data_IF_446532327341
#
_entry.id   IF_446532327341
#
_cell.length_a   1.000
_cell.length_b   1.000
_cell.length_c   1.000
_cell.angle_alpha   90.00
_cell.angle_beta   90.00
_cell.angle_gamma   90.00
#
_symmetry.space_group_name_H-M   'P 1'
#
loop_
_entity.id
_entity.type
_entity.pdbx_description
1 polymer ?
#
# COMPACT_ATOMS: atom_id res chain seq x y z
N UNK A 1 -9.05 13.66 24.36
CA UNK A 1 -9.76 12.63 24.38
C UNK A 1 -11.37 13.13 24.23
N UNK A 2 -12.05 12.15 23.10
CA UNK A 2 -13.40 12.42 23.04
C UNK A 2 -14.15 11.34 23.28
N UNK A 3 -15.40 11.66 23.23
CA UNK A 3 -16.39 10.14 23.51
C UNK A 3 -17.47 10.61 22.73
N UNK A 4 -18.03 9.31 22.25
CA UNK A 4 -19.65 9.18 21.54
C UNK A 4 -20.12 8.58 22.28
N UNK A 5 -22.07 8.49 22.17
CA UNK A 5 -22.66 7.73 22.86
C UNK A 5 -23.63 7.59 21.60
N UNK A 6 -23.59 8.18 20.73
CA UNK A 6 -24.17 7.80 19.39
C UNK A 6 -23.72 7.35 18.21
N UNK A 7 -22.91 6.21 18.41
CA UNK A 7 -22.83 5.77 17.44
C UNK A 7 -21.43 6.89 16.43
N UNK A 8 -21.17 7.65 16.65
CA UNK A 8 -20.18 8.87 16.41
C UNK A 8 -20.42 10.14 15.70
N UNK A 9 -21.82 9.87 15.52
CA UNK A 9 -22.41 11.19 15.19
C UNK A 9 -22.37 12.66 15.95
N UNK A 10 -22.18 12.00 17.05
CA UNK A 10 -21.52 13.69 17.59
C UNK A 10 -20.28 13.39 19.06
N UNK A 11 -19.64 13.87 19.13
CA UNK A 11 -18.65 13.85 20.61
C UNK A 11 -18.82 15.33 21.34
N UNK A 12 -18.20 13.91 22.42
CA UNK A 12 -18.19 15.13 24.00
C UNK A 12 -16.19 15.20 23.69
N UNK A 13 -15.67 16.40 24.00
CA UNK A 13 -14.58 16.78 24.81
C UNK A 13 -14.55 16.46 26.16
N UNK A 14 -13.61 15.50 26.16
CA UNK A 14 -13.27 15.10 27.94
C UNK A 14 -11.59 15.80 27.97
N UNK A 15 -10.97 16.54 27.49
CA UNK A 15 -9.24 17.16 27.74
C UNK A 15 -8.61 16.58 27.12
N UNK A 16 -7.02 16.70 27.22
CA UNK A 16 -5.80 15.95 27.03
C UNK A 16 -4.85 14.95 28.00
N UNK A 17 -5.03 13.81 27.14
CA UNK A 17 -4.31 13.09 28.31
C UNK A 17 -2.98 12.74 28.11
N UNK A 18 -2.28 12.85 27.36
CA UNK A 18 -0.84 13.25 26.39
C UNK A 18 -0.90 14.08 26.43
N UNK A 19 -0.25 15.08 27.03
CA UNK A 19 0.24 16.49 26.37
C UNK A 19 1.05 16.76 25.34
N UNK A 20 2.37 16.25 25.92
CA UNK A 20 3.55 16.10 24.94
C UNK A 20 4.34 15.09 24.57
N UNK A 21 5.61 14.84 23.56
CA UNK A 21 5.98 14.16 23.30
C UNK A 21 6.87 13.54 25.16
N UNK A 22 7.44 12.25 24.79
CA UNK A 22 8.52 11.87 25.85
C UNK A 22 9.48 13.08 26.35
N UNK A 23 9.80 13.51 27.59
CA UNK A 23 10.43 14.89 28.25
C UNK A 23 11.58 14.64 27.52
N UNK A 24 12.57 13.63 26.79
CA UNK A 24 14.05 13.57 26.65
C UNK A 24 14.07 13.34 24.76
N UNK A 25 12.85 13.85 24.69
CA UNK A 25 12.94 13.30 23.17
C UNK A 25 12.90 14.89 22.35
N UNK A 26 13.32 15.37 21.47
CA UNK A 26 13.12 16.44 20.41
C UNK A 26 13.09 15.71 19.15
N UNK A 27 11.53 15.95 19.16
CA UNK A 27 10.98 15.10 18.07
C UNK A 27 10.51 15.88 16.81
N UNK A 28 10.78 14.89 15.52
CA UNK A 28 10.36 15.65 14.36
C UNK A 28 9.00 15.68 14.43
N UNK A 29 7.74 14.91 14.75
CA UNK A 29 6.33 14.75 14.38
C UNK A 29 6.21 14.06 15.72
N UNK A 30 4.68 14.41 17.00
CA UNK A 30 3.89 13.48 17.74
C UNK A 30 2.74 14.00 17.63
N UNK A 31 2.19 13.13 16.17
CA UNK A 31 0.92 12.72 15.98
C UNK A 31 0.16 11.35 15.64
N UNK A 32 -0.94 11.12 15.02
CA UNK A 32 -1.31 9.85 14.67
C UNK A 32 -1.29 8.92 15.85
N UNK A 33 -2.17 8.85 16.78
CA UNK A 33 -2.52 8.01 17.84
C UNK A 33 -3.16 6.39 16.85
N UNK A 34 -2.20 5.34 17.16
CA UNK A 34 -3.12 4.40 16.79
C UNK A 34 -2.97 3.48 18.31
N UNK A 35 -4.54 3.75 18.72
CA UNK A 35 -5.25 2.72 19.68
C UNK A 35 -5.76 1.43 19.67
N UNK A 36 -5.03 0.12 20.63
CA UNK A 36 -5.29 -0.87 20.32
C UNK A 36 -5.40 -1.57 21.37
N UNK A 37 -5.80 -2.97 21.79
CA UNK A 37 -5.65 -3.96 22.71
C UNK A 37 -5.02 -5.09 22.18
N UNK A 38 -3.97 -5.26 23.02
CA UNK A 38 -3.15 -6.44 22.53
C UNK A 38 -2.89 -7.05 23.82
N UNK A 39 -3.24 -8.48 24.35
CA UNK A 39 -3.07 -9.67 25.19
C UNK A 39 -1.94 -10.56 24.91
N UNK A 40 -1.25 -10.16 23.63
CA UNK A 40 -0.24 -11.01 23.33
C UNK A 40 1.15 -9.29 24.29
N UNK A 41 0.68 -8.19 23.91
CA UNK A 41 1.91 -7.42 24.63
C UNK A 41 1.81 -7.34 26.30
N UNK A 42 -0.09 -7.40 26.73
CA UNK A 42 0.05 -7.90 27.92
C UNK A 42 0.70 -8.93 28.62
N UNK A 43 0.80 -10.03 27.71
CA UNK A 43 1.08 -11.26 27.80
C UNK A 43 3.24 -11.44 28.61
N UNK A 44 3.69 -10.81 27.19
CA UNK A 44 5.07 -9.97 26.99
C UNK A 44 5.41 -9.24 28.28
N UNK A 45 4.55 -8.27 28.57
CA UNK A 45 5.25 -7.36 29.63
C UNK A 45 5.05 -7.46 31.25
N UNK A 46 3.77 -8.76 31.36
CA UNK A 46 3.76 -9.13 32.32
C UNK A 46 2.52 -8.31 33.18
N UNK A 47 1.46 -7.91 32.76
CA UNK A 47 0.21 -7.00 33.00
C UNK A 47 -0.97 -7.69 32.64
N UNK A 48 -1.79 -6.78 33.54
CA UNK A 48 -3.15 -7.43 33.27
C UNK A 48 -3.92 -6.98 32.36
N UNK A 49 -5.17 -6.66 31.43
CA UNK A 49 -5.70 -6.34 30.38
C UNK A 49 -5.18 -4.91 30.03
N UNK A 50 -4.78 -4.67 28.97
CA UNK A 50 -3.99 -3.20 28.90
C UNK A 50 -4.53 -2.40 27.80
N UNK A 51 -4.84 -1.15 27.26
CA UNK A 51 -4.28 -0.76 25.71
C UNK A 51 -3.06 0.07 25.45
N UNK A 52 -3.14 -0.14 24.37
CA UNK A 52 -1.81 0.42 23.74
C UNK A 52 -1.87 1.33 22.63
N UNK A 53 -1.59 2.38 22.40
CA UNK A 53 -1.08 3.69 21.37
C UNK A 53 0.26 3.79 20.91
N UNK A 54 0.02 3.73 19.86
CA UNK A 54 1.32 3.96 19.02
C UNK A 54 1.37 5.74 18.62
N UNK A 55 2.80 6.09 18.59
CA UNK A 55 2.86 7.42 17.81
C UNK A 55 3.97 7.39 16.82
N UNK A 56 3.43 7.44 15.42
CA UNK A 56 4.92 7.58 14.55
C UNK A 56 5.65 9.31 14.95
N UNK A 57 6.72 9.00 14.69
CA UNK A 57 7.77 10.40 14.98
C UNK A 57 9.06 9.81 14.25
N UNK A 58 9.91 10.75 14.58
CA UNK A 58 11.26 11.09 14.67
C UNK A 58 12.27 11.65 15.41
N UNK A 59 13.66 10.93 15.47
CA UNK A 59 14.19 12.62 16.33
C UNK A 59 15.53 12.95 15.67
N UNK A 60 15.47 14.61 16.55
CA UNK A 60 16.28 15.40 16.01
C UNK A 60 17.78 15.77 17.01
N UNK A 61 18.92 15.49 16.54
CA UNK A 61 19.84 15.79 16.95
C UNK A 61 20.27 17.33 17.49
N UNK A 62 21.17 17.82 17.83
CA UNK A 62 21.93 18.98 18.42
C UNK A 62 21.86 20.06 17.33
N UNK A 63 22.54 19.53 15.64
CA UNK A 63 22.55 20.50 15.08
C UNK A 63 21.70 20.14 13.98
N UNK A 64 20.37 20.58 13.94
CA UNK A 64 19.40 20.39 12.87
C UNK A 64 19.69 21.66 12.40
N UNK A 65 19.70 21.92 10.90
CA UNK A 65 19.70 23.29 9.96
C UNK A 65 18.51 23.89 10.39
N UNK A 66 18.53 25.43 10.09
CA UNK A 66 16.88 26.21 10.04
C UNK A 66 16.47 25.48 8.64
N UNK A 67 17.33 25.45 7.50
CA UNK A 67 16.76 24.86 6.12
C UNK A 67 17.51 23.85 5.81
N UNK A 68 16.87 22.34 5.04
CA UNK A 68 17.18 21.44 4.78
C UNK A 68 17.95 21.95 3.31
N UNK A 69 19.39 21.31 2.88
CA UNK A 69 19.93 21.61 1.49
C UNK A 69 19.36 19.83 0.73
N UNK A 70 18.52 20.39 -0.24
CA UNK A 70 17.92 19.18 -1.01
C UNK A 70 16.89 18.78 -0.66
N UNK A 71 17.45 16.38 -0.57
CA UNK A 71 16.83 15.82 0.16
C UNK A 71 17.47 15.07 1.05
N UNK A 72 18.47 16.18 1.61
CA UNK A 72 19.26 15.65 2.43
C UNK A 72 18.46 16.22 4.11
N UNK A 73 18.61 15.33 5.21
CA UNK A 73 18.53 15.75 6.30
C UNK A 73 19.24 15.70 7.26
N UNK A 74 20.15 16.06 7.42
CA UNK A 74 21.53 16.11 8.13
C UNK A 74 20.92 16.62 9.61
N UNK A 75 21.74 15.73 10.91
CA UNK A 75 20.97 16.23 12.26
C UNK A 75 19.69 15.50 12.42
N UNK A 76 19.05 15.06 12.12
CA UNK A 76 17.93 13.51 11.80
C UNK A 76 18.64 12.23 12.37
N UNK A 77 18.25 12.14 13.76
CA UNK A 77 18.58 10.65 14.36
C UNK A 77 17.90 9.22 13.65
N UNK A 78 16.83 9.32 12.92
CA UNK A 78 15.50 8.40 12.39
C UNK A 78 14.71 8.96 13.02
N UNK A 79 14.07 7.51 12.39
CA UNK A 79 12.55 7.41 12.86
C UNK A 79 12.02 6.59 13.97
N UNK A 80 11.33 6.67 14.86
CA UNK A 80 10.62 6.18 15.82
C UNK A 80 9.25 5.92 15.67
N UNK A 81 9.03 4.72 16.71
CA UNK A 81 7.44 4.25 17.19
C UNK A 81 7.35 4.67 18.86
N UNK A 82 6.81 5.68 19.08
CA UNK A 82 6.62 5.39 20.28
C UNK A 82 5.55 4.38 20.93
N UNK A 83 4.89 4.02 22.34
CA UNK A 83 4.34 3.07 22.41
C UNK A 83 4.40 4.02 23.89
N UNK A 84 2.56 4.08 24.46
CA UNK A 84 2.39 4.44 25.62
C UNK A 84 0.96 3.08 25.94
N UNK A 85 0.98 2.81 26.94
CA UNK A 85 0.33 2.40 27.63
C UNK A 85 -0.68 2.87 28.80
N UNK A 86 -1.98 2.38 28.72
CA UNK A 86 -3.37 2.67 30.02
C UNK A 86 -3.90 1.38 30.34
N UNK A 87 -4.08 0.99 31.60
CA UNK A 87 -4.62 0.05 32.16
C UNK A 87 -6.26 0.08 31.75
N UNK A 88 -6.81 -1.19 31.15
CA UNK A 88 -8.09 -0.89 30.32
C UNK A 88 -9.28 -0.78 31.05
N UNK A 89 -9.30 -0.40 32.63
CA UNK A 89 -10.05 -0.28 33.52
C UNK A 89 -9.94 1.41 33.84
N UNK A 90 -8.68 1.90 33.37
CA UNK A 90 -8.73 3.54 33.01
C UNK A 90 -8.10 3.71 32.32
N UNK A 91 -8.67 4.50 30.83
CA UNK A 91 -7.81 4.82 29.47
C UNK A 91 -7.80 6.56 29.87
N UNK A 92 -7.80 6.55 31.06
CA UNK A 92 -6.97 8.33 31.18
C UNK A 92 -5.39 8.38 31.80
N UNK A 93 -5.19 7.21 32.10
CA UNK A 93 -3.58 6.84 32.67
C UNK A 93 -2.87 6.26 31.89
N UNK A 94 -2.45 7.19 30.81
CA UNK A 94 -1.41 7.01 30.16
C UNK A 94 0.02 7.04 30.08
N UNK A 95 1.17 5.79 30.16
CA UNK A 95 2.35 6.13 30.53
C UNK A 95 2.91 5.50 29.10
N UNK A 96 4.37 6.33 29.00
CA UNK A 96 5.03 5.96 28.32
C UNK A 96 5.81 4.80 28.35
N UNK A 97 6.04 3.77 27.79
CA UNK A 97 6.90 2.35 27.72
C UNK A 97 8.08 2.35 26.98
N UNK A 98 8.35 3.32 25.93
CA UNK A 98 9.75 3.27 25.50
C UNK A 98 9.20 3.49 23.80
N UNK A 99 10.16 3.55 22.82
CA UNK A 99 10.14 3.50 21.67
C UNK A 99 9.79 1.92 21.27
N UNK A 100 9.26 1.39 20.46
CA UNK A 100 8.81 0.07 20.31
C UNK A 100 9.58 0.33 18.95
N UNK A 101 9.68 0.96 18.34
CA UNK A 101 10.66 0.94 16.85
C UNK A 101 11.72 2.05 16.98
N UNK A 102 12.99 1.78 16.85
CA UNK A 102 13.92 3.03 16.28
C UNK A 102 14.47 2.70 15.23
N UNK A 103 14.81 3.56 13.90
CA UNK A 103 15.47 3.10 12.89
C UNK A 103 16.62 4.41 12.67
N UNK A 104 17.93 3.42 12.17
CA UNK A 104 18.61 4.84 11.32
C UNK A 104 18.12 5.43 10.47
N UNK A 105 18.75 7.00 10.70
CA UNK A 105 18.11 8.28 9.61
C UNK A 105 18.38 7.52 8.13
N UNK A 106 17.65 7.56 7.38
CA UNK A 106 17.32 6.99 6.47
C UNK A 106 17.58 5.67 5.62
N UNK A 107 17.71 4.79 6.92
CA UNK A 107 17.59 3.47 6.99
C UNK A 107 16.32 2.99 5.55
N UNK A 108 16.56 1.38 5.04
CA UNK A 108 15.33 0.17 4.94
C UNK A 108 15.71 -0.84 5.22
N UNK A 109 15.03 -1.84 5.52
CA UNK A 109 15.18 -3.19 5.54
C UNK A 109 16.46 -3.56 4.77
N UNK A 110 16.28 -3.19 3.62
CA UNK A 110 17.06 -4.10 2.44
C UNK A 110 17.30 -2.95 1.45
N UNK A 111 16.71 -3.31 0.20
CA UNK A 111 16.93 -2.03 -0.56
C UNK A 111 15.63 -1.61 -0.84
N UNK A 112 15.44 -0.05 -0.77
CA UNK A 112 14.56 0.58 -0.61
C UNK A 112 13.37 0.77 -1.94
N UNK A 113 13.96 0.54 -3.13
CA UNK A 113 13.17 0.07 -4.18
C UNK A 113 12.37 -0.85 -4.04
N UNK A 114 12.07 -2.21 -2.96
CA UNK A 114 11.89 -2.75 -2.89
C UNK A 114 10.62 -3.59 -1.24
N UNK A 115 12.02 -2.89 -0.59
CA UNK A 115 11.16 -3.01 1.03
C UNK A 115 10.79 -1.49 1.52
N UNK A 116 10.72 -0.52 0.89
CA UNK A 116 10.36 1.08 1.27
C UNK A 116 11.75 1.98 2.47
N UNK A 117 11.76 2.95 2.29
CA UNK A 117 12.71 3.67 2.90
C UNK A 117 11.72 3.86 3.83
N UNK A 118 12.90 4.11 5.29
CA UNK A 118 12.54 4.03 6.74
C UNK A 118 12.55 5.77 6.92
N UNK A 119 13.09 6.30 6.39
CA UNK A 119 13.38 7.97 6.25
C UNK A 119 13.50 8.63 7.22
N UNK A 120 13.16 9.49 8.04
CA UNK A 120 13.51 10.01 9.16
C UNK A 120 12.20 10.48 9.94
N UNK A 121 11.45 10.76 10.07
CA UNK A 121 10.05 10.38 10.60
C UNK A 121 8.79 9.52 9.87
N UNK A 122 8.45 8.95 11.12
CA UNK A 122 7.23 8.06 10.59
C UNK A 122 5.87 8.81 10.96
N UNK A 123 4.36 8.13 10.31
CA UNK A 123 3.33 8.41 9.96
C UNK A 123 2.35 7.90 10.60
N UNK A 124 1.05 8.09 10.99
CA UNK A 124 0.01 6.85 11.10
C UNK A 124 0.77 5.78 11.37
N UNK A 125 1.41 5.80 12.37
CA UNK A 125 1.90 4.21 12.62
C UNK A 125 1.11 2.91 13.58
N UNK A 126 1.39 1.71 13.04
CA UNK A 126 0.92 1.00 13.87
C UNK A 126 1.80 -0.05 13.88
N UNK A 127 1.41 -1.19 15.06
CA UNK A 127 2.07 -2.23 15.26
C UNK A 127 0.84 -3.54 15.61
N UNK A 128 0.72 -4.69 14.75
CA UNK A 128 -0.37 -5.70 14.88
C UNK A 128 0.40 -7.31 15.13
N UNK A 129 -0.52 -8.01 15.51
CA UNK A 129 0.35 -9.48 14.83
C UNK A 129 -0.78 -10.37 14.24
N UNK A 130 -0.65 -10.93 13.39
CA UNK A 130 -0.79 -12.17 12.66
C UNK A 130 -0.77 -13.47 12.92
N UNK A 131 -1.06 -14.13 13.25
CA UNK A 131 -1.25 -15.85 13.56
C UNK A 131 -0.73 -16.40 12.25
N UNK A 132 0.55 -17.60 12.40
CA UNK A 132 1.48 -18.06 11.56
C UNK A 132 0.78 -19.28 11.09
N UNK A 133 -0.21 -19.82 11.81
CA UNK A 133 -1.11 -21.13 11.58
C UNK A 133 -1.51 -21.44 9.98
N UNK A 134 -1.18 -22.10 9.02
CA UNK A 134 -1.56 -22.51 7.64
C UNK A 134 -3.24 -21.90 7.69
N UNK A 135 -4.27 -21.97 8.60
CA UNK A 135 -5.48 -21.61 8.87
C UNK A 135 -6.02 -20.83 9.31
N UNK A 136 -5.34 -19.52 9.81
CA UNK A 136 -5.57 -18.70 10.67
C UNK A 136 -6.35 -18.84 11.90
N UNK A 137 -6.44 -20.12 12.80
CA UNK A 137 -6.56 -20.51 13.91
C UNK A 137 -5.92 -19.42 15.25
N UNK A 138 -6.84 -18.46 16.30
CA UNK A 138 -5.94 -17.93 16.74
C UNK A 138 -5.57 -18.62 17.81
N UNK A 139 -5.14 -19.75 18.24
CA UNK A 139 -4.15 -20.73 18.69
C UNK A 139 -3.08 -20.54 17.83
N UNK A 140 -1.93 -19.96 18.06
CA UNK A 140 -0.29 -20.35 17.92
C UNK A 140 0.51 -19.34 17.61
N UNK A 141 1.75 -19.45 17.16
CA UNK A 141 2.84 -18.82 16.82
C UNK A 141 2.17 -17.35 16.42
N UNK A 142 2.30 -16.42 16.37
CA UNK A 142 2.21 -14.94 16.07
C UNK A 142 3.37 -14.34 15.64
N UNK A 143 3.33 -13.53 14.28
CA UNK A 143 4.29 -12.89 13.25
C UNK A 143 3.40 -11.51 13.79
N UNK A 144 4.53 -10.38 14.67
CA UNK A 144 4.35 -8.90 14.55
C UNK A 144 4.81 -8.20 12.94
N UNK A 145 3.84 -7.12 12.90
CA UNK A 145 3.70 -6.50 11.96
C UNK A 145 3.82 -4.87 12.87
N UNK A 146 4.86 -4.23 11.65
CA UNK A 146 4.61 -2.65 11.80
C UNK A 146 3.95 -2.13 10.45
N UNK A 147 3.16 -1.10 10.87
CA UNK A 147 2.99 -0.29 9.35
C UNK A 147 2.58 1.05 9.58
N UNK A 148 3.65 2.05 8.76
CA UNK A 148 3.80 3.48 8.64
C UNK A 148 3.79 4.06 7.70
N UNK A 149 3.36 5.40 7.41
CA UNK A 149 3.76 6.47 6.48
C UNK A 149 5.47 6.42 7.12
N UNK A 150 6.09 6.95 5.69
CA UNK A 150 7.43 7.54 6.46
C UNK A 150 8.00 8.84 5.52
N UNK A 151 8.63 9.80 5.91
CA UNK A 151 8.94 10.96 5.41
C UNK A 151 10.14 10.80 5.10
N UNK A 152 11.03 11.46 3.58
CA UNK A 152 12.16 10.86 3.51
C UNK A 152 12.54 9.98 2.28
N UNK A 153 13.71 9.58 2.74
CA UNK A 153 14.42 7.98 1.49
C UNK A 153 13.47 8.52 0.31
N UNK A 154 13.34 9.41 -0.05
CA UNK A 154 12.99 9.16 -2.15
C UNK A 154 14.60 8.48 -2.93
N UNK A 155 14.04 7.51 -3.70
CA UNK A 155 14.84 6.82 -4.63
C UNK A 155 14.41 7.77 -6.24
N UNK A 156 15.32 7.04 -7.48
CA UNK A 156 15.06 7.64 -8.69
C UNK A 156 13.68 7.11 -9.23
N UNK A 157 13.49 5.74 -8.49
CA UNK A 157 12.09 4.91 -8.87
C UNK A 157 10.93 5.45 -8.34
N UNK A 158 11.24 6.09 -6.52
CA UNK A 158 10.48 6.32 -5.95
C UNK A 158 10.49 7.70 -5.23
N UNK A 159 10.38 8.70 -6.57
CA UNK A 159 10.65 10.39 -6.18
C UNK A 159 9.16 10.97 -4.92
N UNK A 160 8.70 10.43 -4.49
CA UNK A 160 8.07 11.13 -3.66
C UNK A 160 8.37 10.86 -2.44
N UNK A 161 8.58 11.83 -1.36
CA UNK A 161 8.68 11.39 -0.32
C UNK A 161 8.67 10.70 0.83
N UNK A 162 7.26 10.18 0.27
CA UNK A 162 6.44 9.40 1.51
C UNK A 162 6.68 8.08 0.59
N UNK A 163 7.02 6.86 1.62
CA UNK A 163 6.29 5.96 1.73
C UNK A 163 5.26 4.49 2.55
N UNK A 164 4.56 4.48 1.61
CA UNK A 164 3.60 3.16 2.81
C UNK A 164 4.20 2.20 3.40
N UNK A 165 4.56 1.87 4.14
CA UNK A 165 5.87 0.63 4.52
C UNK A 165 4.89 -0.08 5.75
N UNK A 166 5.35 -1.50 5.41
CA UNK A 166 5.16 -2.75 5.98
C UNK A 166 6.73 -3.51 6.46
N UNK A 167 6.63 -3.31 7.79
CA UNK A 167 7.90 -4.85 8.64
C UNK A 167 7.16 -5.76 9.35
N UNK A 168 7.63 -6.92 8.94
CA UNK A 168 7.55 -7.74 9.58
C UNK A 168 8.63 -7.60 10.55
N UNK A 169 8.54 -8.37 12.11
CA UNK A 169 9.69 -8.22 12.99
C UNK A 169 9.52 -10.07 14.12
N UNK A 170 10.02 -9.84 15.19
CA UNK A 170 9.83 -10.24 16.65
C UNK A 170 9.45 -9.04 17.88
N UNK A 171 8.80 -9.08 18.63
CA UNK A 171 8.62 -8.26 20.04
C UNK A 171 9.54 -8.90 21.40
N UNK A 172 10.29 -8.03 21.59
CA UNK A 172 11.03 -8.59 22.51
C UNK A 172 10.57 -7.22 23.70
N UNK A 173 10.97 -7.82 25.83
CA UNK A 173 11.27 -6.67 26.58
C UNK A 173 12.71 -6.27 26.61
N UNK A 174 12.36 -5.31 27.39
CA UNK A 174 14.25 -5.17 27.92
C UNK A 174 13.82 -5.23 29.42
N UNK A 175 14.95 -5.15 30.49
CA UNK A 175 14.85 -5.77 31.59
C UNK A 175 14.14 -4.18 32.49
N UNK A 176 13.98 -3.23 31.54
CA UNK A 176 13.26 -1.76 32.03
C UNK A 176 11.52 -2.29 31.83
N UNK A 177 11.38 -3.08 31.04
CA UNK A 177 10.00 -3.83 30.67
C UNK A 177 9.56 -2.10 29.56
N UNK A 178 10.47 -1.80 28.83
CA UNK A 178 10.24 -1.33 27.86
C UNK A 178 9.98 -2.69 26.49
N UNK A 179 9.46 -2.10 25.60
CA UNK A 179 8.98 -3.10 24.11
C UNK A 179 9.89 -2.60 23.17
N UNK A 180 10.36 -3.42 22.57
CA UNK A 180 11.38 -3.36 21.12
C UNK A 180 11.08 -4.40 19.88
N UNK A 181 9.93 -3.93 18.83
CA UNK A 181 10.08 -4.37 17.66
C UNK A 181 11.29 -5.03 16.38
N UNK A 182 12.05 -5.69 16.69
CA UNK A 182 13.16 -5.66 15.59
C UNK A 182 12.65 -6.79 14.69
N UNK A 183 12.43 -5.50 13.33
CA UNK A 183 12.59 -5.92 12.13
C UNK A 183 12.99 -6.99 11.39
N UNK A 184 12.79 -7.98 10.89
CA UNK A 184 13.29 -9.24 9.65
C UNK A 184 12.71 -9.49 9.18
N UNK A 185 13.67 -9.51 8.19
CA UNK A 185 13.66 -10.35 6.74
C UNK A 185 14.61 -11.51 6.60
N UNK A 186 14.50 -12.64 7.73
CA UNK A 186 15.16 -13.57 8.30
C UNK A 186 15.43 -15.00 7.06
N UNK A 187 15.05 -14.82 6.30
CA UNK A 187 14.99 -15.71 5.10
C UNK A 187 16.46 -15.50 4.07
N UNK A 188 17.36 -16.52 4.50
CA UNK A 188 18.05 -16.71 3.57
C UNK A 188 18.78 -15.48 1.85
N UNK A 189 19.55 -14.90 2.51
CA UNK A 189 20.00 -14.33 1.29
C UNK A 189 20.47 -15.23 -0.20
N UNK A 190 19.98 -16.02 -0.06
CA UNK A 190 19.94 -17.54 -1.43
C UNK A 190 19.76 -16.28 -2.83
N UNK A 191 20.32 -15.99 -2.91
CA UNK A 191 20.38 -15.29 -4.30
C UNK A 191 18.82 -15.14 -5.58
N UNK A 192 18.02 -15.24 -4.93
CA UNK A 192 16.39 -15.26 -5.72
C UNK A 192 15.55 -14.59 -5.42
N UNK A 193 15.30 -14.08 -4.35
CA UNK A 193 14.24 -13.45 -3.70
C UNK A 193 15.11 -12.16 -2.69
N UNK A 194 14.77 -11.15 -3.01
CA UNK A 194 14.90 -9.67 -2.12
C UNK A 194 13.69 -9.31 -1.96
N UNK A 195 13.25 -9.71 -0.85
CA UNK A 195 11.28 -9.41 -0.36
C UNK A 195 11.71 -9.28 1.17
N UNK A 196 10.40 -8.77 1.91
CA UNK A 196 9.95 -8.62 3.11
C UNK A 196 9.74 -10.37 3.49
N UNK A 197 10.03 -10.92 2.79
CA UNK A 197 9.28 -12.39 3.42
C UNK A 197 10.10 -12.68 4.00
N UNK A 198 9.43 -13.63 5.33
CA UNK A 198 10.14 -14.88 5.97
C UNK A 198 10.04 -16.10 5.63
N UNK A 199 11.33 -16.88 4.90
CA UNK A 199 11.57 -17.54 4.23
C UNK A 199 11.66 -18.87 5.66
N UNK A 200 11.29 -19.64 5.32
CA UNK A 200 10.70 -20.86 6.80
C UNK A 200 11.15 -21.77 5.78
N UNK A 201 12.63 -22.56 5.97
CA UNK A 201 13.28 -24.01 5.57
C UNK A 201 12.43 -25.14 5.99
N UNK A 202 12.02 -25.96 4.76
CA UNK A 202 11.21 -27.36 5.18
C UNK A 202 11.97 -28.61 4.80
N UNK A 203 11.27 -29.67 5.44
CA UNK A 203 11.93 -31.00 5.89
C UNK A 203 12.64 -31.33 4.42
N UNK A 204 12.15 -30.88 2.90
CA UNK A 204 12.15 -31.31 1.56
C UNK A 204 13.27 -30.46 0.91
N UNK A 205 14.21 -29.98 1.28
CA UNK A 205 14.91 -28.61 0.99
C UNK A 205 14.32 -27.59 0.21
N UNK A 206 13.29 -27.35 0.89
CA UNK A 206 12.66 -26.39 0.00
C UNK A 206 11.92 -25.18 1.08
N UNK A 207 11.34 -24.03 0.79
CA UNK A 207 11.26 -23.29 1.44
C UNK A 207 9.64 -22.90 1.86
N UNK A 208 9.15 -22.86 3.27
CA UNK A 208 7.49 -21.94 2.97
C UNK A 208 7.95 -20.18 3.22
N UNK A 209 7.16 -19.36 2.53
CA UNK A 209 7.34 -18.37 2.35
C UNK A 209 6.41 -17.88 2.91
N UNK A 210 6.64 -16.65 4.02
CA UNK A 210 5.65 -15.96 4.60
C UNK A 210 5.43 -14.05 4.51
N UNK A 211 4.59 -13.66 4.09
CA UNK A 211 4.30 -12.73 4.29
C UNK A 211 3.13 -11.97 4.16
N UNK A 212 2.89 -10.32 4.47
CA UNK A 212 1.95 -9.65 4.71
C UNK A 212 1.37 -9.43 3.50
N UNK A 213 0.01 -10.36 3.64
CA UNK A 213 -0.90 -10.30 2.46
C UNK A 213 -1.68 -8.82 2.74
N UNK A 214 -2.17 -8.75 1.38
CA UNK A 214 -3.01 -7.36 1.26
C UNK A 214 -3.78 -8.09 0.25
N UNK A 215 -5.29 -7.78 -0.02
CA UNK A 215 -6.03 -7.66 -0.76
C UNK A 215 -7.30 -7.19 -0.67
N UNK A 216 -8.52 -6.49 -1.11
CA UNK A 216 -9.60 -5.93 -1.63
C UNK A 216 -10.51 -7.03 -0.50
N UNK A 217 -11.24 -6.27 0.59
CA UNK A 217 -12.11 -7.14 1.89
C UNK A 217 -13.45 -7.75 0.82
N UNK A 218 -13.81 -9.25 0.69
CA UNK A 218 -13.96 -9.77 -0.28
C UNK A 218 -15.71 -9.26 -0.04
N UNK A 219 -16.16 -8.75 1.59
CA UNK A 219 -17.41 -8.77 1.32
C UNK A 219 -17.21 -7.51 0.64
N UNK A 220 -16.86 -6.26 0.64
CA UNK A 220 -16.91 -4.87 -0.48
C UNK A 220 -16.69 -5.54 -1.35
N UNK A 221 -16.03 -6.17 -1.95
CA UNK A 221 -15.87 -6.44 -3.86
C UNK A 221 -17.21 -7.10 -4.13
N UNK A 222 -17.61 -8.01 -3.40
CA UNK A 222 -19.29 -8.93 -3.43
C UNK A 222 -20.46 -7.49 -3.36
N UNK A 223 -20.62 -6.61 -2.46
CA UNK A 223 -21.33 -5.55 -2.69
C UNK A 223 -20.92 -4.38 -3.72
N UNK A 224 -19.48 -4.27 -4.05
CA UNK A 224 -19.22 -3.43 -5.28
C UNK A 224 -19.82 -3.60 -6.52
N UNK A 225 -19.49 -4.98 -6.82
CA UNK A 225 -19.80 -5.83 -8.34
C UNK A 225 -21.30 -5.92 -7.80
N UNK A 226 -22.27 -5.66 -6.92
CA UNK A 226 -23.38 -6.29 -7.05
C UNK A 226 -24.42 -5.59 -7.92
N UNK A 227 -25.25 -6.09 -9.07
CA UNK A 227 -25.94 -5.46 -10.19
C UNK A 227 -24.73 -5.05 -10.97
N UNK A 228 -23.17 -5.05 -10.79
CA UNK A 228 -22.54 -4.47 -12.31
C UNK A 228 -23.00 -5.97 -13.90
N UNK A 229 -22.48 -5.28 -14.66
CA UNK A 229 -22.75 -6.47 -15.92
C UNK A 229 -21.21 -6.94 -15.99
N UNK A 230 -21.28 -8.50 -15.95
CA UNK A 230 -20.18 -9.48 -15.91
C UNK A 230 -19.74 -9.19 -17.55
N UNK A 231 -18.96 -9.51 -17.77
CA UNK A 231 -17.99 -10.27 -19.40
C UNK A 231 -16.94 -11.02 -18.98
N UNK A 232 -16.47 -11.99 -19.45
CA UNK A 232 -15.51 -12.72 -19.59
C UNK A 232 -14.79 -12.72 -21.01
N UNK A 233 -13.99 -13.00 -21.18
CA UNK A 233 -12.91 -13.37 -22.31
C UNK A 233 -11.84 -14.10 -22.58
N UNK A 234 -11.53 -15.18 -23.34
CA UNK A 234 -10.24 -15.92 -23.19
C UNK A 234 -9.25 -15.13 -23.86
N UNK A 235 -8.28 -14.40 -23.52
CA UNK A 235 -7.18 -13.55 -23.73
C UNK A 235 -6.15 -14.40 -24.73
N UNK A 236 -5.54 -15.61 -24.11
CA UNK A 236 -5.01 -16.52 -24.73
C UNK A 236 -3.41 -15.74 -25.28
N UNK A 237 -2.39 -16.62 -25.73
CA UNK A 237 -1.41 -16.49 -26.14
C UNK A 237 -0.95 -14.96 -26.54
N UNK A 238 -0.16 -13.85 -26.40
CA UNK A 238 0.13 -13.06 -27.27
C UNK A 238 2.06 -13.31 -27.13
N UNK A 239 2.25 -12.74 -28.58
CA UNK A 239 3.61 -12.60 -28.70
C UNK A 239 4.33 -11.18 -28.91
N UNK A 240 5.35 -11.01 -28.29
CA UNK A 240 6.03 -9.32 -28.84
C UNK A 240 6.14 -9.01 -30.23
N UNK A 241 5.64 -7.52 -30.32
CA UNK A 241 5.67 -7.70 -32.24
C UNK A 241 4.63 -7.62 -32.44
N UNK A 242 3.24 -8.26 -31.88
CA UNK A 242 1.92 -8.57 -32.47
C UNK A 242 0.56 -7.30 -32.72
N UNK A 243 1.73 -6.54 -31.89
CA UNK A 243 0.49 -4.98 -31.33
C UNK A 243 -0.40 -5.63 -29.94
N UNK A 244 -0.97 -4.56 -29.08
CA UNK A 244 -1.92 -5.45 -28.44
C UNK A 244 -3.31 -5.53 -28.96
N UNK A 245 -3.79 -6.48 -28.10
CA UNK A 245 -5.09 -7.45 -28.58
C UNK A 245 -6.09 -6.81 -27.78
N UNK A 246 -7.22 -6.10 -28.49
CA UNK A 246 -8.15 -5.40 -27.58
C UNK A 246 -8.90 -6.49 -27.52
N UNK A 247 -9.02 -7.12 -26.27
CA UNK A 247 -10.56 -8.04 -25.58
C UNK A 247 -11.48 -7.28 -25.05
N UNK A 248 -12.08 -5.78 -24.76
CA UNK A 248 -12.92 -5.05 -24.62
C UNK A 248 -12.85 -4.04 -24.96
N UNK A 249 -13.98 -3.54 -25.55
CA UNK A 249 -14.10 -2.19 -27.12
C UNK A 249 -13.99 -0.88 -25.99
N UNK A 250 -15.81 -1.37 -24.73
CA UNK A 250 -16.42 -0.54 -23.90
C UNK A 250 -16.72 -0.88 -22.71
N UNK A 251 -15.35 -0.53 -21.69
CA UNK A 251 -16.12 -0.90 -20.50
C UNK A 251 -16.60 0.36 -19.45
N UNK A 252 -16.68 1.09 -19.76
CA UNK A 252 -17.46 2.38 -19.33
C UNK A 252 -15.76 3.02 -18.20
N UNK A 253 -16.36 3.69 -17.26
CA UNK A 253 -15.14 4.14 -16.26
C UNK A 253 -15.42 3.89 -14.72
N UNK A 254 -16.52 3.43 -14.95
CA UNK A 254 -16.07 2.42 -13.00
C UNK A 254 -16.39 0.69 -13.33
N UNK A 255 -15.71 -0.17 -13.01
CA UNK A 255 -15.23 -1.36 -13.26
C UNK A 255 -14.17 -1.81 -12.19
N UNK A 256 -14.22 -3.57 -12.51
CA UNK A 256 -13.48 -4.41 -11.47
C UNK A 256 -12.91 -5.48 -13.04
N UNK A 257 -12.05 -5.74 -12.62
CA UNK A 257 -11.61 -6.88 -13.92
C UNK A 257 -9.83 -7.90 -12.81
N UNK A 258 -10.45 -9.20 -13.30
CA UNK A 258 -9.66 -10.24 -12.63
C UNK A 258 -8.67 -10.38 -14.20
N UNK A 259 -7.64 -10.81 -14.27
CA UNK A 259 -6.66 -11.16 -15.22
C UNK A 259 -5.80 -12.00 -14.68
N UNK A 260 -5.18 -12.94 -15.44
CA UNK A 260 -4.10 -14.12 -14.86
C UNK A 260 -3.20 -14.59 -15.95
N UNK A 261 -2.03 -13.93 -15.73
CA UNK A 261 -0.80 -14.12 -16.56
C UNK A 261 -0.15 -15.35 -16.16
N UNK A 262 0.47 -16.44 -17.11
CA UNK A 262 1.16 -17.46 -16.19
C UNK A 262 2.64 -17.13 -16.51
N UNK A 263 3.58 -17.98 -16.50
CA UNK A 263 4.91 -17.15 -16.53
C UNK A 263 5.57 -16.95 -17.63
N UNK A 264 5.97 -15.85 -17.48
CA UNK A 264 6.96 -14.98 -18.65
C UNK A 264 8.22 -14.65 -18.60
N UNK A 265 9.05 -14.41 -19.42
CA UNK A 265 10.65 -14.21 -19.32
C UNK A 265 10.77 -12.84 -19.42
N UNK A 266 10.05 -12.19 -20.50
CA UNK A 266 10.25 -10.91 -20.54
C UNK A 266 9.34 -9.69 -20.17
N UNK A 267 8.75 -9.32 -20.85
CA UNK A 267 6.72 -8.45 -20.43
C UNK A 267 5.86 -8.45 -20.88
N UNK A 268 5.14 -8.04 -19.69
CA UNK A 268 3.56 -8.46 -20.68
C UNK A 268 2.82 -7.40 -19.62
N UNK A 269 1.60 -7.20 -20.36
CA UNK A 269 0.73 -6.41 -19.59
C UNK A 269 -1.09 -5.70 -20.19
N UNK A 270 -0.86 -4.72 -19.72
CA UNK A 270 -2.54 -4.93 -19.58
C UNK A 270 -2.48 -3.08 -19.76
N UNK A 271 -3.14 -2.61 -21.05
CA UNK A 271 -3.50 -1.34 -21.60
C UNK A 271 -5.08 -1.12 -20.96
N UNK A 272 -5.29 -0.02 -20.33
CA UNK A 272 -6.86 0.61 -20.14
C UNK A 272 -6.97 1.71 -20.43
N UNK A 273 -8.31 2.07 -19.86
CA UNK A 273 -8.55 3.75 -20.32
C UNK A 273 -8.25 4.21 -21.56
N UNK A 274 -8.52 3.44 -23.17
CA UNK A 274 -7.60 3.44 -24.43
C UNK A 274 -8.88 3.87 -25.31
N UNK A 275 -8.39 5.21 -25.65
CA UNK A 275 -9.17 5.30 -26.49
C UNK A 275 -9.22 4.77 -28.05
N UNK A 276 -10.20 5.13 -29.15
CA UNK A 276 -9.95 3.67 -30.15
C UNK A 276 -8.24 4.09 -31.29
N UNK A 277 -8.16 5.24 -31.14
CA UNK A 277 -7.38 6.02 -31.80
C UNK A 277 -5.99 5.87 -31.04
N UNK A 278 -6.25 5.53 -29.61
CA UNK A 278 -4.51 5.67 -28.85
C UNK A 278 -3.75 6.59 -28.52
N UNK A 279 -4.53 7.77 -28.78
CA UNK A 279 -4.74 9.32 -28.37
C UNK A 279 -4.83 9.11 -26.27
N UNK A 280 -5.25 8.40 -25.64
CA UNK A 280 -5.48 8.14 -24.10
C UNK A 280 -5.04 6.72 -23.98
N UNK A 281 -4.64 6.42 -22.93
CA UNK A 281 -4.12 4.98 -22.28
C UNK A 281 -3.41 5.14 -20.98
N UNK A 282 -3.68 4.06 -20.91
CA UNK A 282 -2.92 3.17 -19.11
C UNK A 282 -2.03 2.32 -19.38
N UNK A 283 -1.26 2.00 -19.66
CA UNK A 283 -0.16 0.81 -19.23
C UNK A 283 0.03 0.16 -18.09
N UNK A 284 -0.30 -1.23 -18.04
CA UNK A 284 -0.20 -1.69 -16.62
C UNK A 284 1.04 -2.97 -16.76
N UNK A 285 1.84 -2.89 -16.54
CA UNK A 285 3.29 -4.14 -17.15
C UNK A 285 3.48 -4.56 -16.26
N UNK A 286 3.66 -5.89 -16.11
CA UNK A 286 4.74 -6.89 -15.17
C UNK A 286 6.15 -6.98 -16.39
N UNK A 287 6.96 -6.88 -16.07
CA UNK A 287 8.53 -6.96 -16.45
C UNK A 287 9.52 -8.15 -15.63
N UNK A 288 9.33 -9.02 -15.90
CA UNK A 288 9.90 -10.32 -15.34
C UNK A 288 11.30 -10.16 -14.92
N UNK A 289 12.00 -9.57 -16.01
CA UNK A 289 13.51 -9.47 -15.59
C UNK A 289 13.53 -8.32 -14.64
N UNK A 290 12.81 -7.02 -14.71
CA UNK A 290 13.19 -6.26 -13.53
C UNK A 290 12.37 -6.58 -12.31
N UNK A 291 11.72 -7.65 -12.39
CA UNK A 291 10.59 -8.06 -11.17
C UNK A 291 9.94 -6.90 -10.85
N UNK A 292 9.52 -6.11 -11.85
CA UNK A 292 8.16 -4.83 -11.33
C UNK A 292 7.42 -4.90 -11.91
N UNK A 293 6.59 -4.54 -11.23
CA UNK A 293 5.03 -3.80 -11.76
C UNK A 293 4.98 -2.35 -11.87
N UNK A 294 4.54 -1.95 -13.23
CA UNK A 294 5.02 -0.26 -13.45
C UNK A 294 3.54 0.25 -14.22
N UNK A 295 2.81 1.49 -13.96
CA UNK A 295 2.23 2.02 -14.29
C UNK A 295 2.40 3.18 -15.14
N UNK A 296 2.54 3.19 -16.35
CA UNK A 296 2.88 4.22 -17.36
C UNK A 296 1.69 4.98 -17.96
N UNK A 297 1.70 6.20 -17.45
CA UNK A 297 0.78 7.07 -17.35
C UNK A 297 1.00 8.48 -18.08
N UNK A 298 1.96 8.42 -19.05
CA UNK A 298 2.28 9.35 -19.71
C UNK A 298 1.46 9.69 -21.25
N UNK A 299 0.44 8.76 -21.23
CA UNK A 299 -1.07 8.97 -21.90
C UNK A 299 -1.68 8.76 -20.88
N UNK A 300 -2.27 8.87 -19.96
CA UNK A 300 -3.80 8.74 -19.22
C UNK A 300 -4.32 9.67 -19.94
N UNK A 301 -4.00 10.83 -20.25
CA UNK A 301 -4.54 11.94 -20.40
C UNK A 301 -4.25 12.57 -21.32
N UNK A 302 -5.14 13.71 -22.05
CA UNK A 302 -4.67 15.04 -23.15
C UNK A 302 -4.52 15.84 -22.28
N UNK A 303 -4.27 16.35 -20.85
CA UNK A 303 -4.55 17.62 -20.25
C UNK A 303 -3.14 17.17 -19.68
N UNK A 304 -1.79 17.82 -20.79
CA UNK A 304 -0.88 17.55 -20.36
C UNK A 304 -0.37 18.67 -19.23
N UNK A 305 1.01 18.72 -18.32
CA UNK A 305 0.99 19.86 -17.50
C UNK A 305 0.18 19.90 -16.45
N UNK A 306 -1.38 19.64 -16.46
CA UNK A 306 -2.33 19.62 -15.29
C UNK A 306 -1.82 18.43 -14.40
N UNK A 307 -1.87 17.28 -14.87
CA UNK A 307 -1.68 16.48 -13.99
C UNK A 307 -0.16 15.48 -14.29
N UNK A 308 0.17 14.77 -12.75
CA UNK A 308 1.52 14.34 -12.62
C UNK A 308 1.10 12.95 -13.68
N UNK A 309 1.72 12.58 -14.16
CA UNK A 309 1.86 11.69 -15.45
C UNK A 309 3.32 10.23 -15.32
N UNK A 310 4.52 11.13 -14.09
CA UNK A 310 5.22 9.65 -13.88
C UNK A 310 4.74 8.47 -13.79
N UNK A 311 5.51 7.65 -14.40
CA UNK A 311 5.34 6.12 -14.32
C UNK A 311 5.89 5.84 -12.53
N UNK A 312 4.72 5.05 -12.40
CA UNK A 312 5.17 4.30 -11.08
C UNK A 312 5.64 2.77 -11.19
N UNK A 313 6.17 2.41 -10.22
CA UNK A 313 6.99 1.25 -9.95
C UNK A 313 6.59 0.72 -8.68
N UNK A 314 6.63 -0.90 -8.67
CA UNK A 314 6.66 -1.75 -7.51
C UNK A 314 7.28 -2.52 -7.91
N UNK A 315 7.89 -3.20 -7.00
CA UNK A 315 8.88 -4.30 -6.87
C UNK A 315 8.03 -5.66 -6.71
N UNK A 316 7.63 -6.62 -7.86
CA UNK A 316 6.96 -8.12 -7.45
C UNK A 316 7.50 -8.94 -8.24
N UNK A 317 7.71 -10.48 -7.80
CA UNK A 317 8.33 -11.83 -7.89
C UNK A 317 7.41 -12.59 -7.82
N UNK A 318 7.46 -13.45 -9.01
CA UNK A 318 6.25 -14.70 -8.86
C UNK A 318 7.30 -15.90 -8.16
N UNK A 319 6.68 -16.29 -6.89
CA UNK A 319 7.28 -17.33 -6.36
C UNK A 319 7.65 -18.62 -7.43
N UNK A 320 8.76 -19.35 -7.55
CA UNK A 320 9.24 -20.50 -8.00
C UNK A 320 8.88 -21.80 -6.53
N UNK A 321 7.71 -22.61 -7.09
CA UNK A 321 7.73 -23.61 -6.18
C UNK A 321 9.31 -24.81 -6.62
N UNK A 322 8.77 -26.12 -5.42
CA UNK A 322 10.28 -26.92 -5.55
C UNK A 322 10.04 -28.10 -6.93
N UNK A 323 8.50 -27.82 -7.22
CA UNK A 323 8.38 -28.98 -8.64
C UNK A 323 8.87 -28.03 -9.91
N UNK A 324 9.64 -26.71 -9.40
CA UNK A 324 10.23 -26.17 -10.57
C UNK A 324 9.47 -25.57 -11.40
N UNK A 325 7.97 -25.26 -11.01
CA UNK A 325 6.58 -24.67 -11.63
C UNK A 325 6.80 -22.79 -10.77
N UNK A 326 6.23 -22.07 -11.98
CA UNK A 326 6.28 -21.16 -11.42
C UNK A 326 5.09 -20.00 -11.37
N UNK A 327 4.11 -19.44 -10.07
CA UNK A 327 3.26 -19.03 -10.08
C UNK A 327 2.66 -17.92 -11.22
N UNK A 328 1.59 -18.00 -11.18
CA UNK A 328 1.02 -17.57 -12.25
C UNK A 328 1.30 -15.54 -11.65
N UNK A 329 1.22 -15.30 -12.50
CA UNK A 329 0.59 -13.59 -11.87
C UNK A 329 -1.17 -12.96 -12.23
N UNK A 330 -1.70 -12.87 -11.04
CA UNK A 330 -2.83 -12.56 -10.99
C UNK A 330 -3.25 -11.14 -10.69
N UNK A 331 -4.03 -10.37 -11.60
CA UNK A 331 -4.46 -9.52 -11.32
C UNK A 331 -5.31 -9.23 -10.82
N UNK A 332 -5.98 -8.04 -9.83
CA UNK A 332 -7.31 -7.67 -9.72
C UNK A 332 -7.26 -5.96 -9.34
N UNK A 333 -7.83 -5.65 -11.04
CA UNK A 333 -7.52 -4.08 -11.09
C UNK A 333 -9.56 -3.30 -10.99
N UNK A 334 -8.89 -2.22 -9.94
CA UNK A 334 -10.38 -1.56 -9.90
C UNK A 334 -10.36 -0.57 -9.91
N UNK A 335 -11.32 0.14 -11.29
CA UNK A 335 -11.16 1.32 -11.91
C UNK A 335 -11.92 2.17 -11.73
N UNK A 336 -12.71 2.82 -10.92
CA UNK A 336 -13.53 3.90 -10.58
C UNK A 336 -12.99 5.74 -10.97
N UNK A 337 -13.72 6.04 -11.83
CA UNK A 337 -13.34 7.13 -12.56
C UNK A 337 -12.11 7.99 -12.76
N UNK A 338 -11.53 8.05 -11.38
CA UNK A 338 -10.04 8.54 -11.61
C UNK A 338 -9.12 7.51 -10.78
N UNK A 339 -9.57 7.24 -9.97
CA UNK A 339 -9.05 6.44 -9.03
C UNK A 339 -8.29 4.75 -9.90
N UNK A 340 -7.20 3.97 -9.80
CA UNK A 340 -7.17 2.90 -10.12
C UNK A 340 -6.14 1.80 -9.06
N UNK A 341 -7.31 1.32 -8.85
CA UNK A 341 -5.93 0.50 -7.35
C UNK A 341 -5.64 -0.99 -8.69
N UNK A 342 -4.55 -1.43 -8.33
CA UNK A 342 -3.89 -2.40 -8.28
C UNK A 342 -3.62 -3.53 -7.40
N UNK A 343 -4.07 -4.63 -7.42
CA UNK A 343 -4.01 -5.81 -6.22
C UNK A 343 -3.25 -6.93 -7.09
N UNK A 344 -1.86 -7.80 -6.67
CA UNK A 344 -1.53 -8.68 -7.48
C UNK A 344 -0.92 -9.76 -6.45
N UNK A 345 -1.68 -11.26 -6.84
CA UNK A 345 -1.49 -12.17 -5.64
C UNK A 345 -1.43 -11.98 -4.01
N UNK A 346 -2.38 -11.37 -4.12
CA UNK A 346 -2.93 -10.96 -2.19
C UNK A 346 -1.44 -10.71 -1.43
N UNK A 347 -0.56 -10.10 -2.05
CA UNK A 347 0.70 -9.71 -1.61
C UNK A 347 1.32 -8.12 -2.14
N UNK A 348 0.64 -7.39 -3.00
CA UNK A 348 1.05 -6.54 -3.72
C UNK A 348 -0.36 -5.23 -3.74
N UNK A 349 -0.25 -3.98 -3.92
CA UNK A 349 -1.04 -3.00 -3.73
C UNK A 349 -0.33 -2.37 -4.72
N UNK A 350 -0.87 -1.08 -5.18
CA UNK A 350 -0.44 -0.17 -6.01
C UNK A 350 -1.57 0.95 -6.38
N UNK A 351 -1.65 2.04 -6.03
CA UNK A 351 -3.02 2.76 -6.04
C UNK A 351 -2.20 4.18 -6.73
N UNK A 352 -3.37 4.52 -7.40
CA UNK A 352 -3.08 5.63 -8.69
C UNK A 352 -4.02 6.49 -8.78
N UNK A 353 -4.22 7.64 -10.32
CA UNK A 353 -4.69 8.05 -10.51
C UNK A 353 -4.53 8.49 -11.97
N UNK A 354 -5.41 8.15 -12.43
CA UNK A 354 -5.37 8.62 -14.21
C UNK A 354 -6.47 9.48 -14.50
N UNK A 355 -6.45 10.46 -15.21
CA UNK A 355 -7.63 11.41 -15.64
C UNK A 355 -7.81 11.33 -17.29
N UNK A 356 -8.46 10.06 -18.10
CA UNK A 356 -8.85 10.40 -19.17
C UNK A 356 -9.81 11.32 -19.56
N UNK A 357 -9.56 12.59 -20.32
CA UNK A 357 -10.41 13.50 -20.42
C UNK A 357 -11.85 13.08 -21.79
N UNK A 358 -11.37 11.93 -22.79
CA UNK A 358 -12.41 11.62 -23.96
C UNK A 358 -13.54 10.28 -23.04
N UNK A 359 -14.89 10.85 -23.48
CA UNK A 359 -15.60 9.67 -22.82
C UNK A 359 -15.61 8.31 -23.32
N UNK A 360 -14.93 8.05 -24.83
CA UNK A 360 -14.86 6.91 -25.11
C UNK A 360 -13.27 6.14 -24.73
N UNK A 361 -12.48 6.71 -24.17
CA UNK A 361 -11.43 6.37 -23.26
C UNK A 361 -11.52 4.83 -22.41
N UNK A 362 -12.11 3.84 -22.68
CA UNK A 362 -12.65 3.02 -22.33
C UNK A 362 -12.28 1.51 -22.94
N UNK A 363 -11.35 1.33 -23.84
CA UNK A 363 -11.07 -0.01 -24.21
C UNK A 363 -10.06 -0.30 -22.97
N UNK A 364 -9.76 -2.00 -23.38
CA UNK A 364 -8.95 -2.60 -22.49
C UNK A 364 -8.21 -3.93 -23.64
N UNK A 365 -6.83 -3.56 -23.53
CA UNK A 365 -6.17 -4.32 -24.50
C UNK A 365 -5.26 -5.69 -23.41
N UNK A 366 -4.94 -6.95 -24.58
CA UNK A 366 -3.61 -6.80 -23.48
C UNK A 366 -2.55 -7.04 -24.23
N UNK A 367 -1.06 -7.55 -24.10
CA UNK A 367 0.23 -7.36 -24.98
C UNK A 367 0.89 -7.75 -24.08
N UNK A 368 1.75 -8.65 -24.95
CA UNK A 368 3.33 -8.95 -24.71
C UNK A 368 4.46 -8.06 -25.31
N UNK A 369 5.20 -7.43 -24.30
CA UNK A 369 6.71 -6.60 -24.76
C UNK A 369 8.06 -7.47 -24.49
N UNK A 370 9.17 -6.93 -25.62
CA UNK A 370 10.27 -6.93 -25.02
C UNK A 370 11.13 -5.82 -25.08
N UNK A 371 11.06 -5.36 -23.19
CA UNK A 371 11.56 -4.31 -22.67
C UNK A 371 13.20 -4.45 -22.80
N UNK A 372 13.71 -5.54 -22.79
CA UNK A 372 15.27 -5.23 -23.15
C UNK A 372 15.79 -6.04 -23.35
N UNK A 373 15.53 -6.92 -24.75
CA UNK A 373 16.05 -7.29 -25.76
C UNK A 373 16.72 -5.93 -27.03
N UNK A 374 17.39 -7.24 -27.66
CA UNK A 374 18.51 -6.38 -28.74
C UNK A 374 17.48 -6.72 -30.38
N UNK A 375 15.88 -7.23 -29.62
CA UNK A 375 15.24 -7.47 -31.35
C UNK A 375 14.94 -8.25 -31.45
N UNK A 376 15.71 -9.69 -30.47
CA UNK A 376 14.77 -11.07 -30.95
C UNK A 376 14.42 -11.67 -30.36
N UNK A 377 12.98 -12.05 -31.03
CA UNK A 377 11.73 -12.35 -30.35
C UNK A 377 11.74 -13.79 -30.35
N UNK A 378 12.01 -14.69 -29.18
CA UNK A 378 12.34 -16.18 -29.24
C UNK A 378 10.51 -16.15 -28.98
N UNK A 379 10.23 -17.71 -29.12
CA UNK A 379 9.17 -18.17 -28.94
C UNK A 379 8.92 -18.28 -27.11
N UNK A 380 10.26 -18.44 -26.58
CA UNK A 380 10.27 -18.27 -24.71
C UNK A 380 9.68 -16.85 -24.66
N UNK A 381 9.48 -16.04 -25.30
CA UNK A 381 9.19 -14.76 -25.01
C UNK A 381 7.35 -14.16 -25.07
N UNK A 382 6.58 -15.55 -25.37
CA UNK A 382 5.25 -15.77 -25.35
C UNK A 382 4.46 -14.94 -24.01
N UNK A 383 3.54 -14.27 -24.06
CA UNK A 383 2.79 -14.04 -22.82
C UNK A 383 1.61 -14.85 -22.55
N UNK A 384 1.65 -15.87 -21.79
CA UNK A 384 0.20 -16.71 -21.83
C UNK A 384 -0.87 -16.42 -20.68
N UNK A 385 -1.56 -15.26 -21.30
CA UNK A 385 -2.62 -14.79 -20.17
C UNK A 385 -3.71 -15.67 -20.75
N UNK A 386 -4.55 -15.72 -19.48
CA UNK A 386 -5.59 -16.91 -19.34
C UNK A 386 -7.34 -16.40 -19.69
N UNK A 387 -7.89 -16.29 -18.70
CA UNK A 387 -9.21 -15.49 -18.93
C UNK A 387 -9.42 -14.46 -17.85
N UNK A 388 -10.07 -13.60 -18.78
CA UNK A 388 -10.16 -12.12 -18.27
C UNK A 388 -11.44 -11.88 -17.96
N UNK A 389 -11.95 -11.17 -17.25
CA UNK A 389 -13.67 -11.46 -16.75
C UNK A 389 -13.34 -9.39 -16.36
N UNK A 390 -14.48 -8.85 -16.54
CA UNK A 390 -14.81 -7.87 -16.17
C UNK A 390 -16.12 -7.39 -15.38
N UNK A 391 -15.98 -6.54 -14.75
CA UNK A 391 -17.74 -6.01 -13.86
C UNK A 391 -17.73 -4.97 -14.27
N UNK A 392 -18.56 -4.20 -15.35
CA UNK A 392 -18.78 -2.84 -15.69
C UNK A 392 -19.86 -2.64 -15.18
N UNK A 393 -19.76 -0.84 -14.22
CA UNK A 393 -20.86 -0.07 -13.89
C UNK A 393 -20.98 -0.92 -12.09
N UNK A 394 -20.02 -0.67 -11.63
CA UNK A 394 -19.73 -0.71 -10.20
C UNK A 394 -20.82 0.37 -9.35
N UNK A 395 -21.51 -0.78 -8.03
CA UNK A 395 -22.46 0.12 -7.33
C UNK A 395 -22.07 1.09 -6.73
N UNK A 396 -23.03 2.01 -6.65
CA UNK A 396 -23.11 3.52 -6.26
C UNK A 396 -22.90 3.37 -4.38
N UNK A 397 -21.99 3.67 -3.80
CA UNK A 397 -21.38 3.63 -2.38
C UNK A 397 -22.68 4.92 -1.54
N UNK A 398 -23.15 5.91 -2.30
CA UNK A 398 -23.61 7.13 -1.78
C UNK A 398 -25.09 7.22 -2.94
N UNK A 399 -26.06 5.84 -2.35
CA UNK A 399 -26.89 6.30 -3.31
C UNK A 399 -27.73 7.10 -2.64
N UNK A 400 -28.32 7.91 -1.60
CA UNK A 400 -28.40 8.93 -0.99
C UNK A 400 -27.97 10.34 -1.26
N UNK A 401 -26.47 10.52 -1.70
CA UNK A 401 -25.60 11.77 -2.29
C UNK A 401 -26.68 12.27 -4.03
N UNK A 402 -26.35 13.62 -3.94
CA UNK A 402 -26.79 14.04 -5.40
C UNK A 402 -25.16 13.83 -6.38
N UNK A 403 -25.14 13.62 -7.30
CA UNK A 403 -23.95 13.42 -8.29
C UNK A 403 -23.16 14.55 -7.91
N UNK A 404 -23.91 15.96 -8.08
CA UNK A 404 -22.52 17.17 -7.37
C UNK A 404 -23.24 17.40 -6.07
N UNK A 405 -22.41 17.28 -5.04
CA UNK A 405 -22.38 17.30 -3.59
C UNK A 405 -21.87 18.83 -3.42
N UNK A 406 -21.09 19.07 -4.32
CA UNK A 406 -20.11 20.46 -3.99
C UNK A 406 -20.80 21.49 -3.33
N UNK A 407 -20.11 22.59 -2.34
CA UNK A 407 -20.67 23.74 -1.93
C UNK A 407 -19.48 24.81 -2.11
N UNK A 408 -19.99 26.40 -1.96
CA UNK A 408 -19.85 27.23 -2.81
C UNK A 408 -18.16 27.32 -2.18
N UNK A 409 -17.28 27.75 -2.90
CA UNK A 409 -15.55 27.62 -2.55
C UNK A 409 -16.13 29.30 -2.13
N UNK A 410 -15.49 28.86 -0.75
CA UNK A 410 -15.03 30.21 0.28
C UNK A 410 -13.36 30.58 0.57
N UNK A 411 -13.28 31.93 0.53
CA UNK A 411 -11.83 32.35 0.75
C UNK A 411 -12.00 33.09 2.15
N UNK A 412 -11.02 32.16 2.87
CA UNK A 412 -10.42 32.77 4.27
C UNK A 412 -9.37 34.29 4.09
N UNK A 413 -9.68 35.27 4.81
CA UNK A 413 -8.77 36.60 5.01
C UNK A 413 -6.97 36.28 5.46
N UNK A 414 -6.83 36.86 5.24
CA UNK A 414 -5.01 37.00 5.64
C UNK A 414 -5.20 37.01 7.49
N UNK A 415 -6.29 37.73 7.99
CA UNK A 415 -6.31 37.99 9.55
C UNK A 415 -6.76 36.84 9.64
N UNK A 416 -7.53 35.85 9.42
CA UNK A 416 -8.11 34.42 9.66
C UNK A 416 -7.48 33.38 9.72
N UNK A 417 -6.64 33.53 8.76
CA UNK A 417 -5.13 32.29 8.47
C UNK A 417 -4.13 32.82 8.58
N UNK A 418 -3.54 33.76 9.74
CA UNK A 418 -2.49 34.21 10.46
C UNK A 418 -1.84 34.41 9.33
N UNK A 419 -1.64 35.54 8.26
CA UNK A 419 -0.96 35.72 7.35
C UNK A 419 -0.44 34.53 6.17
N UNK A 420 -1.84 33.90 6.23
CA UNK A 420 -1.24 32.88 5.09
C UNK A 420 -0.90 31.53 6.10
N UNK A 421 0.04 31.83 7.37
CA UNK A 421 0.71 30.97 7.69
C UNK A 421 0.02 29.20 8.24
N UNK A 422 -0.96 29.84 8.92
CA UNK A 422 -1.29 28.14 9.63
C UNK A 422 -2.26 27.49 8.14
N UNK A 423 -2.93 27.78 7.54
CA UNK A 423 -3.33 27.24 5.89
C UNK A 423 -3.72 28.48 4.86
N UNK A 424 -3.68 28.27 3.76
CA UNK A 424 -3.49 28.80 2.83
C UNK A 424 -4.37 29.35 2.46
N UNK A 425 -5.69 29.99 3.25
CA UNK A 425 -6.92 30.65 3.01
C UNK A 425 -7.78 30.11 1.85
N UNK A 426 -7.76 29.18 0.90
CA UNK A 426 -8.23 28.23 0.36
C UNK A 426 -8.70 27.14 1.51
N UNK A 427 -10.57 27.43 1.73
CA UNK A 427 -10.99 26.39 1.80
C UNK A 427 -11.26 25.07 0.74
N UNK A 428 -10.01 24.59 0.76
CA UNK A 428 -10.46 23.17 -0.09
C UNK A 428 -11.86 22.33 0.49
N UNK A 429 -12.62 22.79 -0.23
CA UNK A 429 -13.93 21.47 -0.73
C UNK A 429 -13.72 20.37 -1.75
N UNK A 430 -14.20 19.43 -1.90
CA UNK A 430 -14.07 18.49 -3.22
C UNK A 430 -14.02 18.96 -4.26
N UNK A 431 -13.13 19.86 -5.41
CA UNK A 431 -12.67 20.04 -6.39
C UNK A 431 -14.15 18.97 -7.16
N UNK A 432 -15.06 19.85 -8.40
CA UNK A 432 -15.53 18.58 -9.23
C UNK A 432 -14.77 17.69 -9.96
N UNK A 433 -14.25 17.83 -9.66
CA UNK A 433 -13.07 16.47 -9.85
C UNK A 433 -13.94 15.37 -9.78
N UNK A 434 -14.42 14.60 -10.61
CA UNK A 434 -14.74 13.71 -10.54
C UNK A 434 -15.00 12.73 -9.34
N UNK A 435 -15.65 13.23 -8.32
CA UNK A 435 -16.17 13.16 -7.25
C UNK A 435 -16.16 11.53 -7.24
N UNK A 436 -15.28 11.12 -5.96
CA UNK A 436 -15.19 9.65 -5.75
C UNK A 436 -16.51 9.32 -4.82
N UNK A 437 -17.47 9.08 -5.98
CA UNK A 437 -18.71 8.82 -5.60
C UNK A 437 -18.58 7.21 -5.07
N UNK A 438 -17.64 6.54 -4.98
CA UNK A 438 -17.85 5.23 -4.92
C UNK A 438 -16.17 5.10 -3.87
N UNK A 439 -16.41 3.92 -3.12
CA UNK A 439 -15.57 3.70 -2.14
C UNK A 439 -13.84 3.97 -2.29
N UNK A 440 -13.24 4.13 -1.67
CA UNK A 440 -11.99 3.71 -1.22
C UNK A 440 -12.04 2.01 -0.82
N UNK A 441 -11.63 1.08 -1.46
CA UNK A 441 -11.04 0.03 -1.04
C UNK A 441 -10.79 -0.34 0.44
N UNK A 442 -11.29 -1.03 1.57
CA UNK A 442 -10.72 -1.10 2.62
C UNK A 442 -10.41 -2.47 2.04
N UNK A 443 -8.54 -2.62 2.37
CA UNK A 443 -8.22 -3.83 2.49
C UNK A 443 -7.83 -4.58 3.53
N UNK A 444 -7.80 -6.40 3.36
CA UNK A 444 -7.49 -6.44 4.39
C UNK A 444 -6.65 -7.05 4.42
N UNK A 445 -5.43 -6.75 5.79
CA UNK A 445 -4.11 -7.11 5.91
C UNK A 445 -4.29 -8.86 6.61
N UNK A 446 -3.77 -9.91 6.03
CA UNK A 446 -3.84 -11.24 6.78
C UNK A 446 -2.24 -11.84 6.47
N UNK A 447 -2.17 -13.09 6.85
CA UNK A 447 -0.62 -13.33 7.06
C UNK A 447 -0.78 -14.17 5.49
N UNK A 448 -0.17 -14.54 5.04
CA UNK A 448 0.04 -14.92 3.31
C UNK A 448 1.02 -15.70 3.34
N UNK A 449 0.60 -17.26 3.26
CA UNK A 449 1.54 -18.64 3.29
C UNK A 449 1.92 -19.10 1.98
N UNK A 450 2.50 -19.19 1.29
CA UNK A 450 2.80 -20.30 0.40
C UNK A 450 4.17 -21.29 0.57
N UNK A 451 3.53 -22.32 0.51
CA UNK A 451 4.46 -23.68 0.43
C UNK A 451 4.53 -24.23 -0.22
N UNK A 452 6.43 -23.64 -0.77
CA UNK A 452 6.58 -24.14 -1.77
C UNK A 452 7.01 -25.75 -2.02
N UNK A 453 6.64 -26.59 -1.13
CA UNK A 453 6.82 -28.06 -1.43
C UNK A 453 5.75 -28.44 -3.05
N UNK A 454 5.94 -29.95 -3.65
CA UNK A 454 5.30 -30.72 -4.72
C UNK A 454 3.84 -30.34 -4.06
N UNK A 455 3.18 -29.94 -4.85
CA UNK A 455 1.39 -30.18 -4.50
C UNK A 455 1.34 -31.53 -4.38
N UNK A 456 0.18 -32.03 -3.27
CA UNK A 456 -0.34 -33.28 -3.60
C UNK A 456 -1.29 -32.95 -4.23
#
# INVERSE_FOLDING_TARGET
MFRSRDAGRSWQELGVIIDGPPKDWSVTGFRDPYVFPSPGLDAIRGVGPHYYLTLGSGLKGPNVPDEFPDDARPGLLGSRIALYTAPASDLTKWTFVGPVWESAPNASLGNPDITGGYGYNFETSGIFDLPTNRNGGGKGPQAWFAIMGTEGGNTTLHPDKHWAVWSRGDISTSRGGSVKLTPSSSGLQKHKYIDGNEWIPDARNAYTAETLGIRPLPDVVKQLISGAKQQTSNVGNLQPGTGPKKIFSHVGDSWMMTATLGPVQRAAGIIIAQSPDNAEYTKIIYDAQARQIRVLRENSTLLKGVFKTNTLTGYFAPYTFANGTTEDVKFTLIFDKSLLEIFVNDRFALTTRIYPVRPDSTGISYFAADLHGNGHVDNASVAPWKQATVWMGLKNAWPKRPDNSSSKLVWDSPEQTGGYKWWSGKLLNVLPSYTLNRAVIVVVLLLFNAGLGPAC
#
